data_IF_521682201087
#
_entry.id   IF_521682201087
#
_cell.length_a   1.000
_cell.length_b   1.000
_cell.length_c   1.000
_cell.angle_alpha   90.00
_cell.angle_beta   90.00
_cell.angle_gamma   90.00
#
_symmetry.space_group_name_H-M   'P 1'
#
loop_
_entity.id
_entity.type
_entity.pdbx_description
1 polymer ?
#
# COMPACT_ATOMS: atom_id res chain seq x y z
N UNK A 1 -19.90 25.71 -9.06
CA UNK A 1 -18.80 25.58 -7.85
C UNK A 1 -17.75 24.22 -8.68
N UNK A 2 -16.71 24.81 -8.83
CA UNK A 2 -15.81 23.90 -9.27
C UNK A 2 -14.98 22.95 -8.25
N UNK A 3 -15.32 22.06 -8.13
CA UNK A 3 -15.16 21.26 -7.11
C UNK A 3 -13.12 20.78 -7.42
N UNK A 4 -12.24 21.92 -7.55
CA UNK A 4 -10.97 21.66 -7.73
C UNK A 4 -10.32 20.67 -7.04
N UNK A 5 -10.05 19.25 -7.31
CA UNK A 5 -9.69 18.55 -6.85
C UNK A 5 -8.23 18.23 -6.59
N UNK A 6 -7.47 18.52 -5.51
CA UNK A 6 -6.61 18.83 -5.24
C UNK A 6 -5.53 18.15 -5.99
N UNK A 7 -4.42 17.83 -6.64
CA UNK A 7 -3.88 17.60 -7.38
C UNK A 7 -3.18 16.47 -6.75
N UNK A 8 -2.75 15.72 -5.60
CA UNK A 8 -2.63 14.84 -4.56
C UNK A 8 -3.55 13.63 -4.83
N UNK A 9 -4.92 13.94 -4.90
CA UNK A 9 -5.99 13.08 -5.19
C UNK A 9 -5.97 12.71 -6.13
N UNK A 10 -5.62 13.22 -7.22
CA UNK A 10 -5.54 13.05 -8.58
C UNK A 10 -4.54 11.69 -9.06
N UNK A 11 -3.74 12.36 -8.58
CA UNK A 11 -1.87 11.56 -8.53
C UNK A 11 -2.17 10.29 -7.99
N UNK A 12 -3.07 10.02 -6.27
CA UNK A 12 -3.32 8.81 -6.02
C UNK A 12 -4.66 8.06 -6.56
N UNK A 13 -5.81 8.37 -7.20
CA UNK A 13 -6.32 7.78 -7.79
C UNK A 13 -5.72 7.15 -9.73
N UNK A 14 -5.03 7.85 -10.09
CA UNK A 14 -4.35 7.50 -10.83
C UNK A 14 -3.54 6.19 -10.35
N UNK A 15 -2.72 6.59 -9.21
CA UNK A 15 -2.05 5.13 -9.03
C UNK A 15 -2.86 4.06 -9.05
N UNK A 16 -3.68 4.57 -8.12
CA UNK A 16 -4.53 3.53 -7.77
C UNK A 16 -5.51 2.73 -8.90
N UNK A 17 -5.74 3.37 -10.19
CA UNK A 17 -6.35 2.85 -11.18
C UNK A 17 -5.24 1.84 -12.04
N UNK A 18 -3.85 2.42 -11.74
CA UNK A 18 -3.19 1.87 -12.68
C UNK A 18 -2.17 0.47 -12.19
N UNK A 19 -2.57 0.50 -10.46
CA UNK A 19 -1.85 -0.68 -10.05
C UNK A 19 -3.29 -1.15 -9.60
N UNK A 20 -4.46 -1.71 -9.90
CA UNK A 20 -5.76 -2.36 -9.24
C UNK A 20 -5.63 -3.24 -9.18
N UNK A 21 -5.00 -3.67 -9.84
CA UNK A 21 -4.98 -5.59 -9.75
C UNK A 21 -3.73 -5.88 -8.74
N UNK A 22 -2.61 -5.39 -9.37
CA UNK A 22 -1.06 -5.43 -8.26
C UNK A 22 -1.84 -4.97 -6.99
N UNK A 23 -2.36 -4.38 -6.27
CA UNK A 23 -2.49 -4.07 -5.23
C UNK A 23 -2.88 -5.06 -4.51
N UNK A 24 -4.34 -6.06 -5.02
CA UNK A 24 -5.20 -6.81 -4.81
C UNK A 24 -4.63 -7.83 -4.88
N UNK A 25 -3.28 -8.68 -5.65
CA UNK A 25 -2.60 -9.74 -5.89
C UNK A 25 -1.63 -9.73 -4.92
N UNK A 26 -1.18 -8.28 -4.50
CA UNK A 26 -0.04 -8.46 -3.27
C UNK A 26 -0.37 -8.42 -2.11
N UNK A 27 -2.07 -7.61 -1.74
CA UNK A 27 -3.06 -8.41 -0.58
C UNK A 27 -3.25 -9.77 -0.01
N UNK A 28 -3.64 -10.07 -1.37
CA UNK A 28 -4.07 -11.41 -1.42
C UNK A 28 -2.83 -12.52 -0.92
N UNK A 29 -1.75 -12.39 -0.99
CA UNK A 29 -0.36 -13.05 -0.84
C UNK A 29 0.11 -12.68 0.25
N UNK A 30 0.06 -11.48 0.78
CA UNK A 30 1.01 -10.93 1.80
C UNK A 30 0.10 -11.51 2.91
N UNK A 31 -1.19 -11.05 3.52
CA UNK A 31 -1.98 -10.97 4.18
C UNK A 31 -3.61 -12.03 4.15
N UNK A 32 -3.90 -12.71 2.68
CA UNK A 32 -4.79 -13.43 2.36
C UNK A 32 -5.68 -12.86 2.26
N UNK A 33 -7.15 -13.82 2.29
CA UNK A 33 -8.55 -12.94 1.70
C UNK A 33 -9.28 -12.26 2.04
N UNK A 34 -8.92 -11.71 3.56
CA UNK A 34 -9.30 -10.73 4.29
C UNK A 34 -8.73 -9.38 3.69
N UNK A 35 -7.53 -9.55 3.49
CA UNK A 35 -6.87 -8.18 3.48
C UNK A 35 -7.01 -7.42 1.74
N UNK A 36 -7.40 -9.00 1.28
CA UNK A 36 -7.88 -8.55 -0.20
C UNK A 36 -8.81 -7.66 -0.73
N UNK A 37 -10.06 -8.14 0.43
CA UNK A 37 -11.58 -7.62 0.64
C UNK A 37 -11.18 -6.03 0.91
N UNK A 38 -10.41 -5.91 1.97
CA UNK A 38 -9.92 -4.80 2.83
C UNK A 38 -9.32 -3.70 1.68
N UNK A 39 -8.57 -3.89 1.12
CA UNK A 39 -7.99 -3.32 0.13
C UNK A 39 -8.94 -3.03 -1.62
N UNK A 40 -9.51 -3.95 -1.87
CA UNK A 40 -10.82 -3.47 -2.82
C UNK A 40 -11.57 -2.47 -2.39
N UNK A 41 -12.15 -2.14 -1.30
CA UNK A 41 -13.26 -1.75 -0.94
C UNK A 41 -12.56 0.05 -0.19
N UNK A 42 -11.09 -0.40 -0.14
CA UNK A 42 -10.33 1.07 -0.15
C UNK A 42 -10.13 1.49 -1.32
N UNK A 43 -9.54 0.52 -2.50
CA UNK A 43 -9.76 1.38 -3.64
C UNK A 43 -10.73 2.11 -4.30
N UNK A 44 -12.19 1.15 -4.07
CA UNK A 44 -13.48 1.81 -4.48
C UNK A 44 -13.73 3.41 -4.31
N UNK A 45 -12.75 3.30 -2.55
CA UNK A 45 -13.42 4.78 -1.64
C UNK A 45 -12.37 5.69 -2.37
N UNK A 46 -11.44 5.06 -2.56
CA UNK A 46 -10.72 6.11 -3.23
C UNK A 46 -11.00 6.61 -4.77
N UNK A 47 -10.96 5.97 -5.41
CA UNK A 47 -11.44 6.18 -7.11
C UNK A 47 -12.81 6.62 -6.72
N UNK A 48 -13.62 6.91 -5.92
CA UNK A 48 -15.14 7.68 -5.54
C UNK A 48 -14.93 8.89 -5.51
N UNK A 49 -13.90 9.12 -4.45
CA UNK A 49 -14.07 10.36 -3.48
C UNK A 49 -13.57 11.74 -4.38
N UNK A 50 -13.61 12.78 -3.67
CA UNK A 50 -13.45 14.38 -4.38
C UNK A 50 -12.42 14.55 -3.88
N UNK A 51 -12.12 13.85 -2.38
CA UNK A 51 -11.77 14.94 -1.35
C UNK A 51 -10.66 13.50 -0.57
N UNK A 52 -9.31 13.69 0.09
CA UNK A 52 -8.40 13.38 0.56
C UNK A 52 -9.17 13.28 2.19
N UNK A 53 -9.91 12.34 2.86
CA UNK A 53 -10.09 12.04 3.92
C UNK A 53 -9.40 11.69 4.95
N UNK A 54 -9.43 11.78 6.24
CA UNK A 54 -8.74 11.13 7.12
C UNK A 54 -9.35 9.60 7.15
N UNK A 55 -9.87 8.99 6.85
CA UNK A 55 -9.92 7.24 6.69
C UNK A 55 -9.13 7.11 5.50
N UNK A 56 -9.37 7.88 4.46
CA UNK A 56 -7.85 7.43 3.34
C UNK A 56 -6.84 7.30 3.32
N UNK A 57 -6.40 8.49 4.45
CA UNK A 57 -5.37 8.62 4.39
C UNK A 57 -4.71 7.39 5.56
N UNK A 58 -5.35 7.11 6.79
CA UNK A 58 -5.82 5.52 7.43
C UNK A 58 -5.74 4.43 6.65
N UNK A 59 -6.28 4.36 5.61
CA UNK A 59 -6.58 3.61 4.86
C UNK A 59 -5.24 3.20 4.07
N UNK A 60 -4.57 4.24 3.49
CA UNK A 60 -3.05 4.40 2.37
C UNK A 60 -1.92 3.87 3.13
N UNK A 61 -1.89 4.43 4.32
CA UNK A 61 -0.87 4.31 5.11
C UNK A 61 -0.98 2.57 6.01
N UNK A 62 -2.30 2.06 6.10
CA UNK A 62 -2.36 0.56 6.45
C UNK A 62 -1.71 -0.45 4.65
N UNK A 63 -2.57 0.37 3.36
CA UNK A 63 -1.25 -0.98 2.28
C UNK A 63 -0.15 -0.35 2.27
N UNK A 64 0.47 0.77 2.24
CA UNK A 64 1.91 0.65 2.53
C UNK A 64 2.44 -0.42 3.52
N UNK A 65 1.99 -0.25 4.80
CA UNK A 65 2.65 -1.30 5.84
C UNK A 65 2.30 -2.46 5.67
N UNK A 66 1.18 -3.13 5.01
CA UNK A 66 0.85 -4.33 4.62
C UNK A 66 2.14 -4.39 2.98
N UNK A 67 2.40 -3.66 2.46
CA UNK A 67 3.32 -3.90 1.20
C UNK A 67 4.50 -4.17 1.31
N UNK A 68 4.91 -3.25 2.40
CA UNK A 68 6.30 -2.73 3.37
C UNK A 68 6.30 -4.02 4.19
N UNK A 69 5.73 -4.83 4.74
CA UNK A 69 5.91 -5.88 5.32
C UNK A 69 6.04 -5.41 6.99
N UNK A 70 5.66 -4.14 7.08
CA UNK A 70 6.43 -3.54 8.76
C UNK A 70 5.83 -4.41 9.84
N UNK A 71 5.16 -5.31 9.88
CA UNK A 71 4.31 -6.47 10.65
C UNK A 71 5.24 -7.92 10.86
N UNK A 72 5.77 -7.78 9.59
CA UNK A 72 5.91 -9.25 9.29
C UNK A 72 6.91 -9.96 10.72
N UNK A 73 7.16 -9.07 11.45
CA UNK A 73 8.39 -9.31 12.35
C UNK A 73 7.72 -9.67 13.65
N UNK A 74 6.09 -9.51 13.51
CA UNK A 74 5.88 -9.90 14.62
C UNK A 74 4.72 -11.43 14.58
N UNK A 75 5.12 -12.46 15.71
CA UNK A 75 4.29 -13.29 14.91
C UNK A 75 3.04 -13.89 15.66
N UNK A 76 3.10 -13.08 16.85
CA UNK A 76 0.89 -12.91 16.69
C UNK A 76 0.13 -12.59 15.60
N UNK A 77 0.77 -12.22 14.54
CA UNK A 77 0.20 -11.63 13.27
C UNK A 77 -0.25 -12.25 12.60
N UNK A 78 -1.16 -12.81 11.87
CA UNK A 78 -1.44 -13.31 10.94
C UNK A 78 -0.54 -12.79 9.31
N UNK A 79 -0.06 -11.85 9.17
CA UNK A 79 0.70 -10.98 8.10
C UNK A 79 2.21 -12.20 8.39
N UNK A 80 2.78 -12.45 9.51
CA UNK A 80 4.01 -13.02 9.79
C UNK A 80 3.80 -14.21 9.09
N UNK A 81 2.86 -15.36 9.32
CA UNK A 81 2.47 -16.48 9.26
C UNK A 81 2.36 -16.81 7.27
N UNK A 82 1.65 -15.59 6.83
CA UNK A 82 1.98 -15.37 5.15
C UNK A 82 3.49 -14.97 4.82
N UNK A 83 3.89 -14.24 5.50
CA UNK A 83 5.08 -13.91 5.26
C UNK A 83 6.59 -15.11 4.85
N UNK A 84 6.32 -15.72 5.97
CA UNK A 84 6.80 -17.24 6.00
C UNK A 84 7.06 -17.77 4.21
N UNK A 85 5.78 -18.18 4.32
CA UNK A 85 5.33 -18.90 2.79
C UNK A 85 6.03 -18.26 2.00
N UNK A 86 6.51 -16.94 1.72
CA UNK A 86 6.98 -16.08 0.86
C UNK A 86 7.77 -16.78 0.23
N UNK A 87 8.43 -17.41 -1.20
CA UNK A 87 9.57 -17.26 -1.81
C UNK A 87 10.09 -16.19 -2.30
N UNK A 88 11.31 -15.31 -2.06
CA UNK A 88 11.99 -13.91 -2.24
C UNK A 88 12.27 -14.64 -4.03
N UNK A 89 12.28 -15.59 -4.22
CA UNK A 89 12.90 -16.19 -5.82
C UNK A 89 11.75 -15.39 -6.90
N UNK A 90 10.27 -15.83 -6.24
CA UNK A 90 9.53 -15.13 -6.68
C UNK A 90 9.01 -13.87 -7.86
N UNK A 91 9.44 -13.92 -9.16
CA UNK A 91 9.13 -12.68 -10.04
C UNK A 91 7.97 -11.59 -9.21
N UNK A 92 7.25 -12.06 -8.60
CA UNK A 92 6.07 -11.09 -7.85
C UNK A 92 6.22 -10.35 -6.82
N UNK A 93 7.85 -10.61 -6.15
CA UNK A 93 7.89 -9.90 -5.46
C UNK A 93 8.57 -8.73 -5.80
N UNK A 94 8.85 -8.46 -6.88
CA UNK A 94 9.70 -7.12 -7.84
C UNK A 94 8.63 -5.99 -7.98
N UNK A 95 7.51 -6.38 -8.33
CA UNK A 95 6.37 -6.20 -8.57
C UNK A 95 5.92 -5.52 -6.86
N UNK A 96 5.48 -6.06 -6.22
CA UNK A 96 5.10 -5.52 -4.31
C UNK A 96 6.60 -4.70 -4.30
N UNK A 97 7.84 -4.72 -4.49
CA UNK A 97 8.52 -3.36 -4.27
C UNK A 97 8.23 -2.29 -5.00
N UNK A 98 8.12 -2.20 -6.04
CA UNK A 98 7.46 -1.47 -7.54
C UNK A 98 6.52 -0.64 -6.81
N UNK A 99 4.85 -1.27 -6.60
CA UNK A 99 4.17 -1.07 -5.82
C UNK A 99 4.40 -0.25 -4.58
N UNK A 100 5.04 -0.43 -3.57
CA UNK A 100 5.89 -0.09 -2.39
C UNK A 100 6.27 1.17 -2.35
N UNK A 101 7.25 1.38 -3.21
CA UNK A 101 8.18 2.71 -3.46
C UNK A 101 7.21 3.58 -4.40
N UNK A 102 6.17 3.70 -5.55
CA UNK A 102 5.32 4.24 -6.11
C UNK A 102 3.97 4.95 -4.64
N UNK A 103 3.76 3.81 -3.81
CA UNK A 103 3.10 4.56 -3.09
C UNK A 103 4.02 5.12 -2.08
N UNK A 104 5.08 5.03 -1.37
CA UNK A 104 5.98 5.86 -0.47
C UNK A 104 6.16 7.13 -1.27
N UNK A 105 6.61 7.20 -2.60
CA UNK A 105 6.28 8.77 -3.31
C UNK A 105 4.96 9.39 -2.81
N UNK A 106 3.88 8.95 -3.36
CA UNK A 106 2.94 9.52 -3.09
C UNK A 106 2.32 9.86 -1.33
N UNK A 107 2.62 8.97 -0.82
CA UNK A 107 2.52 9.43 0.96
C UNK A 107 3.35 10.53 1.14
N UNK A 108 4.70 10.63 0.56
CA UNK A 108 5.47 11.76 0.42
C UNK A 108 4.92 13.03 0.56
N UNK A 109 4.19 12.94 -0.64
CA UNK A 109 3.52 14.37 -1.27
C UNK A 109 2.09 14.59 -0.48
N UNK A 110 1.88 13.74 0.40
CA UNK A 110 0.59 13.57 0.91
C UNK A 110 0.85 14.53 2.92
N UNK A 111 2.14 14.48 2.70
CA UNK A 111 2.67 14.57 4.19
C UNK A 111 2.24 13.41 5.12
N UNK A 112 2.34 12.24 4.36
CA UNK A 112 1.54 11.25 5.49
C UNK A 112 2.59 10.22 5.55
N UNK A 113 3.11 10.36 7.05
CA UNK A 113 4.38 9.08 7.57
C UNK A 113 3.88 8.07 7.17
N UNK A 114 4.61 7.17 6.28
CA UNK A 114 4.55 6.00 5.92
C UNK A 114 4.86 5.12 6.61
N UNK A 115 5.47 5.53 7.66
CA UNK A 115 5.95 4.46 8.70
C UNK A 115 7.57 4.50 7.91
N UNK A 116 8.17 4.30 9.18
CA UNK A 116 9.77 4.46 8.88
C UNK A 116 10.12 3.89 7.63
N UNK A 117 10.98 4.67 6.19
CA UNK A 117 11.28 4.14 5.16
C UNK A 117 12.21 2.82 5.20
N UNK A 118 12.09 2.19 3.99
CA UNK A 118 12.63 0.84 3.57
C UNK A 118 14.42 1.78 3.72
N UNK A 119 14.53 3.04 3.52
CA UNK A 119 15.73 3.71 3.22
C UNK A 119 16.76 3.42 4.67
N UNK A 120 16.59 3.27 5.86
CA UNK A 120 17.12 3.17 6.68
C UNK A 120 17.99 1.27 6.48
N UNK A 121 17.14 0.42 5.93
CA UNK A 121 17.59 -0.87 5.84
C UNK A 121 18.90 -1.08 4.82
N UNK A 122 18.76 0.08 3.84
CA UNK A 122 20.17 0.18 2.74
C UNK A 122 21.16 0.98 3.14
N UNK A 123 21.40 1.41 4.40
CA UNK A 123 23.01 1.47 5.22
C UNK A 123 23.52 1.09 6.22
N UNK A 124 22.79 -0.26 6.10
CA UNK A 124 23.31 -1.22 7.07
C UNK A 124 24.25 -2.07 6.45
N UNK A 125 24.84 -2.33 4.93
CA UNK A 125 25.26 -2.98 4.38
C UNK A 125 26.65 -2.79 4.27
#
# INVERSE_FOLDING_TARGET
MCSTIPRSLVELQEYARFHYEGLQNAALLLAGPFALKRVQSLLDDILSSRTITRRLQVGIVDIHKLLSLYHAHDPDRIEAAYFAEIDFCDPFIEDICLLTEALTDILYRLELDPGQPLADYLMVA
#
